data_IF_615305417174
#
_entry.id   IF_615305417174
#
_cell.length_a   1.000
_cell.length_b   1.000
_cell.length_c   1.000
_cell.angle_alpha   90.00
_cell.angle_beta   90.00
_cell.angle_gamma   90.00
#
_symmetry.space_group_name_H-M   'P 1'
#
loop_
_entity.id
_entity.type
_entity.pdbx_description
1 polymer ?
#
# COMPACT_ATOMS: atom_id res chain seq x y z
N UNK A 1 -15.66 4.91 -41.16
CA UNK A 1 -16.20 3.72 -40.39
C UNK A 1 -14.28 4.29 -39.45
N UNK A 2 -13.67 5.08 -38.49
CA UNK A 2 -12.62 4.97 -38.20
C UNK A 2 -12.37 3.96 -37.52
N UNK A 3 -11.58 2.88 -38.03
CA UNK A 3 -11.07 1.44 -36.97
C UNK A 3 -10.54 2.56 -35.43
N UNK A 4 -10.67 2.09 -34.28
CA UNK A 4 -10.32 2.54 -33.51
C UNK A 4 -9.29 1.45 -33.23
N UNK A 5 -8.18 1.97 -33.55
CA UNK A 5 -6.57 0.86 -33.26
C UNK A 5 -6.48 0.76 -31.83
N UNK A 6 -6.69 -0.61 -31.57
CA UNK A 6 -6.45 -1.24 -30.13
C UNK A 6 -5.23 -0.68 -29.94
N UNK A 7 -4.83 0.53 -28.37
CA UNK A 7 -3.82 0.61 -28.03
C UNK A 7 -2.63 -0.45 -27.59
N UNK A 8 -1.05 -0.88 -27.91
CA UNK A 8 -0.32 -1.67 -27.86
C UNK A 8 -0.81 -2.10 -26.33
N UNK A 9 -0.52 -3.33 -25.69
CA UNK A 9 -0.99 -4.13 -24.62
C UNK A 9 -2.30 -4.06 -24.42
N UNK A 10 -3.63 -3.85 -25.26
CA UNK A 10 -5.17 -4.16 -24.64
C UNK A 10 -5.36 -5.78 -24.73
N UNK A 11 -5.69 -6.15 -23.89
CA UNK A 11 -5.80 -7.55 -23.07
C UNK A 11 -6.98 -7.77 -22.25
N UNK A 12 -7.95 -7.58 -22.86
CA UNK A 12 -9.30 -8.00 -22.02
C UNK A 12 -9.00 -9.25 -20.85
N UNK A 13 -8.86 -10.28 -21.60
CA UNK A 13 -8.50 -11.42 -20.72
C UNK A 13 -7.25 -11.28 -19.35
N UNK A 14 -6.15 -10.37 -19.21
CA UNK A 14 -5.47 -10.08 -18.46
C UNK A 14 -6.35 -9.99 -16.99
N UNK A 15 -6.04 -11.15 -16.13
CA UNK A 15 -5.76 -11.36 -14.63
C UNK A 15 -4.88 -11.06 -13.99
N UNK A 16 -4.79 -10.05 -12.55
CA UNK A 16 -3.72 -9.94 -12.10
C UNK A 16 -3.47 -11.81 -11.47
N UNK A 17 -2.70 -11.38 -10.76
CA UNK A 17 -3.09 -12.48 -9.42
C UNK A 17 -3.64 -11.77 -8.42
N UNK A 18 -3.52 -12.56 -7.53
CA UNK A 18 -4.19 -12.02 -6.09
C UNK A 18 -2.88 -11.27 -5.13
N UNK A 19 -2.96 -10.13 -5.24
CA UNK A 19 -1.95 -9.48 -4.58
C UNK A 19 -2.34 -8.57 -3.21
N UNK A 20 -2.02 -9.08 -2.09
CA UNK A 20 -1.77 -8.06 -1.16
C UNK A 20 -0.80 -7.08 -0.54
N UNK A 21 -1.73 -5.97 -0.25
CA UNK A 21 -0.34 -4.52 0.11
C UNK A 21 -1.04 -4.05 1.18
N UNK A 22 -0.32 -4.40 2.52
CA UNK A 22 -0.25 -4.23 4.19
C UNK A 22 0.25 -2.66 4.13
N UNK A 23 -0.30 -1.51 5.43
CA UNK A 23 0.23 -0.86 6.12
C UNK A 23 1.49 -0.82 6.18
N UNK A 24 1.95 0.26 5.86
CA UNK A 24 3.97 0.95 6.01
C UNK A 24 4.06 0.06 7.07
N UNK A 25 5.46 -0.43 7.19
CA UNK A 25 6.53 -0.88 8.67
C UNK A 25 6.01 0.47 9.84
N UNK A 26 6.31 1.38 9.52
CA UNK A 26 6.13 2.82 10.18
C UNK A 26 4.59 2.60 10.88
N UNK A 27 3.64 2.48 10.64
CA UNK A 27 2.05 2.57 10.94
C UNK A 27 1.89 1.23 11.68
N UNK A 28 3.16 -0.17 11.56
CA UNK A 28 2.88 -1.23 12.14
C UNK A 28 3.37 -1.24 13.48
N UNK A 29 4.71 -0.87 12.86
CA UNK A 29 5.78 -0.93 14.35
C UNK A 29 5.62 -1.03 15.59
N UNK A 30 4.78 0.70 15.99
CA UNK A 30 3.97 1.01 17.16
C UNK A 30 2.79 -0.40 18.19
N UNK A 31 2.47 -1.03 17.16
CA UNK A 31 1.60 -2.34 17.73
C UNK A 31 2.33 -3.13 18.02
N UNK A 32 3.43 -3.59 17.49
CA UNK A 32 4.56 -4.90 17.92
C UNK A 32 4.95 -4.10 19.07
N UNK A 33 5.08 -2.85 19.27
CA UNK A 33 6.04 -2.41 20.30
C UNK A 33 4.93 -2.57 21.22
N UNK A 34 4.03 -2.25 21.47
CA UNK A 34 2.96 -2.15 22.44
C UNK A 34 2.62 -4.09 22.55
N UNK A 35 2.47 -4.72 21.41
CA UNK A 35 2.18 -6.41 22.22
C UNK A 35 3.79 -6.62 23.15
N UNK A 36 4.65 -6.45 22.48
CA UNK A 36 5.99 -6.49 22.84
C UNK A 36 6.09 -6.70 24.56
N UNK A 37 5.80 -5.10 24.22
CA UNK A 37 5.38 -4.44 26.17
C UNK A 37 4.48 -5.01 26.93
N UNK A 38 3.48 -5.42 26.64
CA UNK A 38 2.06 -6.02 27.21
C UNK A 38 2.54 -7.38 27.08
N UNK A 39 3.45 -8.34 26.29
CA UNK A 39 3.56 -9.43 26.83
C UNK A 39 4.85 -9.17 27.91
N UNK A 40 5.63 -8.63 27.89
CA UNK A 40 6.88 -8.60 29.16
C UNK A 40 6.06 -8.24 30.36
N UNK A 41 5.44 -7.33 30.67
CA UNK A 41 4.49 -6.96 31.55
C UNK A 41 3.88 -8.26 32.31
N UNK A 42 2.88 -9.52 30.87
CA UNK A 42 2.05 -10.59 31.72
C UNK A 42 3.15 -11.45 32.21
N UNK A 43 4.38 -12.05 31.51
CA UNK A 43 5.27 -12.44 31.71
C UNK A 43 5.64 -12.23 33.17
N UNK A 44 6.43 -10.61 33.65
CA UNK A 44 6.22 -10.01 35.11
C UNK A 44 5.47 -10.59 36.18
N UNK A 45 4.34 -10.66 35.71
CA UNK A 45 2.89 -10.69 36.71
C UNK A 45 2.64 -12.54 36.85
N UNK A 46 3.02 -13.08 36.08
CA UNK A 46 2.99 -14.72 35.77
C UNK A 46 4.08 -15.06 36.75
N UNK A 47 5.21 -14.80 36.99
CA UNK A 47 6.89 -14.56 37.25
C UNK A 47 6.32 -14.31 38.96
N UNK A 48 5.65 -12.95 39.28
CA UNK A 48 5.94 -12.73 40.18
C UNK A 48 5.85 -13.64 41.77
N UNK A 49 4.72 -14.61 41.25
CA UNK A 49 4.29 -15.62 42.77
C UNK A 49 5.29 -16.45 43.11
N UNK A 50 6.43 -16.66 41.88
CA UNK A 50 7.24 -17.48 42.05
C UNK A 50 8.97 -16.83 42.72
N UNK A 51 8.86 -15.67 42.74
CA UNK A 51 9.83 -15.04 43.27
C UNK A 51 10.00 -14.66 44.91
N UNK A 52 11.26 -14.38 45.52
CA UNK A 52 11.37 -14.18 46.66
C UNK A 52 10.56 -13.07 47.17
N UNK A 53 10.41 -13.35 48.77
CA UNK A 53 8.83 -12.43 49.27
C UNK A 53 9.77 -10.91 49.27
N UNK A 54 11.15 -10.64 49.55
CA UNK A 54 12.54 -9.42 49.29
C UNK A 54 12.36 -9.16 47.90
N UNK A 55 11.67 -9.78 46.46
CA UNK A 55 11.62 -9.21 45.22
C UNK A 55 10.37 -7.62 45.57
N UNK A 56 11.47 -6.80 44.25
CA UNK A 56 10.23 -5.49 44.10
C UNK A 56 9.07 -6.19 43.32
N UNK A 57 9.37 -7.01 42.51
CA UNK A 57 8.01 -7.46 41.76
C UNK A 57 7.41 -7.80 42.03
N UNK A 58 7.33 -8.81 43.25
CA UNK A 58 6.56 -9.64 44.58
C UNK A 58 5.69 -8.55 45.34
N UNK A 59 6.77 -7.76 45.48
CA UNK A 59 6.13 -6.69 46.47
C UNK A 59 4.91 -5.56 45.93
N UNK A 60 5.43 -5.00 44.02
CA UNK A 60 4.30 -4.58 43.40
C UNK A 60 3.02 -5.17 43.36
N UNK A 61 3.11 -6.37 42.71
CA UNK A 61 2.48 -7.45 41.84
C UNK A 61 1.29 -8.41 43.11
N UNK A 62 1.71 -9.12 44.00
CA UNK A 62 1.60 -9.93 45.08
C UNK A 62 1.05 -9.10 46.38
N UNK A 63 1.94 -8.42 46.93
CA UNK A 63 1.50 -7.91 47.82
C UNK A 63 0.16 -6.23 47.82
N UNK A 64 0.58 -5.66 46.80
CA UNK A 64 -0.02 -4.28 46.31
C UNK A 64 -1.38 -4.79 45.94
N UNK A 65 -1.54 -5.54 45.38
CA UNK A 65 -2.52 -6.70 44.64
C UNK A 65 -3.94 -6.13 45.86
N UNK A 66 -3.67 -6.28 46.96
CA UNK A 66 -4.91 -5.96 47.93
C UNK A 66 -5.09 -5.06 48.13
N UNK A 67 -5.08 -3.77 47.82
CA UNK A 67 -5.35 -2.79 47.76
C UNK A 67 -5.71 -2.30 46.58
N UNK A 68 -5.58 -2.78 45.55
CA UNK A 68 -6.29 -2.36 44.65
C UNK A 68 -7.74 -3.01 44.32
N UNK A 69 -8.02 -2.08 43.01
CA UNK A 69 -9.34 -1.66 42.06
C UNK A 69 -9.44 -2.99 41.33
N UNK A 70 -8.33 -3.25 40.88
CA UNK A 70 -8.20 -4.17 39.92
C UNK A 70 -6.85 -4.92 39.76
N UNK A 71 -6.70 -6.49 39.94
CA UNK A 71 -5.75 -7.28 39.72
C UNK A 71 -4.60 -6.71 38.80
N UNK A 72 -3.48 -7.33 39.33
CA UNK A 72 -2.55 -6.96 38.25
C UNK A 72 -2.47 -8.46 37.45
N UNK A 73 -3.40 -9.47 37.30
CA UNK A 73 -4.00 -10.24 36.42
C UNK A 73 -4.34 -9.92 35.86
N UNK A 74 -5.79 -9.11 36.14
CA UNK A 74 -7.00 -8.80 35.52
C UNK A 74 -6.14 -7.41 34.41
N UNK A 75 -5.55 -6.53 34.55
CA UNK A 75 -5.00 -5.66 33.97
C UNK A 75 -3.73 -6.52 33.09
N UNK A 76 -2.92 -6.97 33.46
CA UNK A 76 -1.77 -7.81 32.12
C UNK A 76 -2.91 -8.50 31.60
N UNK A 77 -3.90 -9.16 31.45
CA UNK A 77 -5.07 -9.83 30.26
C UNK A 77 -5.38 -8.86 29.62
N UNK A 78 -6.17 -7.54 30.27
CA UNK A 78 -6.49 -6.63 29.17
C UNK A 78 -5.69 -6.06 28.71
N UNK A 79 -4.52 -5.87 28.71
CA UNK A 79 -2.91 -5.32 28.13
C UNK A 79 -3.11 -6.09 26.99
N UNK A 80 -3.20 -7.36 26.92
CA UNK A 80 -2.13 -8.44 25.71
C UNK A 80 -3.71 -8.70 25.02
N UNK A 81 -5.24 -8.55 25.47
CA UNK A 81 -6.52 -8.59 24.84
C UNK A 81 -6.05 -7.15 23.60
N UNK A 82 -5.56 -6.15 24.56
CA UNK A 82 -5.91 -4.76 23.54
C UNK A 82 -4.67 -4.49 22.84
N UNK A 83 -3.34 -5.04 22.76
CA UNK A 83 -2.85 -4.65 22.43
C UNK A 83 -2.95 -6.29 21.08
N UNK A 84 -3.05 -7.21 21.46
CA UNK A 84 -3.71 -8.40 20.73
C UNK A 84 -4.36 -7.92 19.40
N UNK A 85 -5.57 -7.21 19.70
CA UNK A 85 -6.32 -6.75 19.36
C UNK A 85 -5.71 -5.31 17.92
N UNK A 86 -4.86 -4.49 18.73
CA UNK A 86 -4.24 -3.75 17.89
C UNK A 86 -3.41 -3.67 16.79
N UNK A 87 -2.31 -5.37 16.62
CA UNK A 87 -2.04 -5.97 16.05
C UNK A 87 -2.70 -6.55 15.01
N UNK A 88 -4.30 -7.22 15.13
CA UNK A 88 -5.13 -7.24 14.42
C UNK A 88 -5.85 -6.76 13.39
N UNK A 89 -5.98 -5.46 13.97
CA UNK A 89 -6.06 -4.33 13.48
C UNK A 89 -5.18 -4.08 12.02
N UNK A 90 -4.18 -4.12 12.38
CA UNK A 90 -3.10 -3.27 11.44
C UNK A 90 -2.96 -4.18 10.44
N UNK A 91 -3.22 -5.84 10.85
CA UNK A 91 -3.30 -6.94 9.99
C UNK A 91 -4.29 -6.78 9.54
N UNK A 92 -5.19 -6.64 9.64
CA UNK A 92 -6.80 -6.52 8.80
C UNK A 92 -6.63 -5.52 7.50
N UNK A 93 -6.27 -4.19 7.65
CA UNK A 93 -6.17 -3.14 7.13
C UNK A 93 -5.54 -3.38 5.61
N UNK A 94 -5.27 -2.59 5.03
CA UNK A 94 -4.61 -2.83 3.49
C UNK A 94 -5.69 -2.49 2.06
N UNK A 95 -4.77 -3.16 1.41
CA UNK A 95 -5.48 -3.37 0.10
C UNK A 95 -5.20 -4.62 -0.69
N UNK A 96 -6.17 -5.32 -1.30
CA UNK A 96 -6.09 -6.50 -2.00
C UNK A 96 -6.43 -6.41 -3.11
N UNK A 97 -5.70 -6.93 -4.29
CA UNK A 97 -6.00 -6.81 -5.93
C UNK A 97 -6.52 -8.03 -6.01
N UNK A 98 -7.34 -8.58 -7.12
CA UNK A 98 -8.05 -9.24 -7.16
C UNK A 98 -8.30 -9.29 -8.96
N UNK A 99 -8.30 -10.46 -9.66
CA UNK A 99 -8.53 -10.82 -10.90
C UNK A 99 -9.69 -9.94 -11.75
N UNK A 100 -10.54 -9.44 -10.39
CA UNK A 100 -11.98 -8.85 -10.73
C UNK A 100 -11.75 -7.26 -10.49
N UNK A 101 -11.59 -6.96 -9.41
CA UNK A 101 -11.14 -5.63 -8.78
C UNK A 101 -10.32 -5.46 -7.72
N UNK A 102 -10.30 -4.06 -6.92
CA UNK A 102 -9.64 -4.24 -5.98
C UNK A 102 -10.42 -4.13 -4.50
N UNK A 103 -9.73 -4.55 -3.72
CA UNK A 103 -10.84 -4.93 -2.13
C UNK A 103 -9.94 -3.81 -1.26
N UNK A 104 -10.17 -2.82 -0.71
CA UNK A 104 -9.92 -1.53 0.28
C UNK A 104 -10.43 -2.31 1.51
N UNK A 105 -9.73 -2.67 2.98
CA UNK A 105 -9.77 -2.76 4.15
C UNK A 105 -9.61 -2.10 4.74
N UNK A 106 -9.91 -1.57 5.93
CA UNK A 106 -9.92 -0.44 6.60
C UNK A 106 -10.61 -0.88 7.75
N UNK A 107 -9.96 -0.91 9.19
CA UNK A 107 -10.53 -1.48 10.12
C UNK A 107 -11.14 0.03 11.35
N UNK A 108 -12.60 0.57 11.07
CA UNK A 108 -12.94 1.51 11.89
C UNK A 108 -12.83 1.33 13.38
N UNK A 109 -13.43 2.60 14.01
CA UNK A 109 -13.29 2.33 15.27
C UNK A 109 -13.96 1.27 16.20
N UNK A 110 -13.70 0.74 17.49
CA UNK A 110 -14.31 -0.37 17.69
C UNK A 110 -14.10 -1.84 16.82
N UNK A 111 -13.05 -1.94 16.19
CA UNK A 111 -12.28 -2.95 15.36
C UNK A 111 -13.71 -3.76 14.44
N UNK A 112 -14.55 -3.26 14.11
CA UNK A 112 -15.46 -3.32 13.06
C UNK A 112 -14.68 -2.85 11.80
N UNK A 113 -14.19 -4.47 10.48
CA UNK A 113 -14.14 -4.23 9.52
C UNK A 113 -14.94 -3.44 8.62
N UNK A 114 -14.49 -2.66 7.92
CA UNK A 114 -14.86 -1.98 6.43
C UNK A 114 -14.16 -2.29 5.52
N UNK A 115 -14.92 -3.46 4.76
CA UNK A 115 -14.41 -3.97 3.50
C UNK A 115 -15.38 -3.17 2.09
N UNK A 116 -14.60 -2.56 1.71
CA UNK A 116 -14.81 -2.17 -0.15
C UNK A 116 -14.64 -2.91 -0.64
N UNK A 117 -15.28 -3.55 -1.91
CA UNK A 117 -15.17 -3.61 -3.38
C UNK A 117 -14.89 -2.96 -4.26
N UNK A 118 -14.19 -3.03 -5.50
CA UNK A 118 -14.78 -2.04 -6.67
C UNK A 118 -14.09 -2.93 -7.52
N UNK A 119 -14.79 -3.62 -8.35
CA UNK A 119 -14.59 -3.95 -9.98
C UNK A 119 -14.38 -3.32 -10.60
N UNK A 120 -13.16 -3.60 -11.31
CA UNK A 120 -12.30 -2.89 -12.48
C UNK A 120 -13.59 -2.41 -13.60
N UNK A 121 -14.44 -3.05 -13.63
CA UNK A 121 -15.73 -2.08 -14.82
C UNK A 121 -16.05 -1.05 -14.15
N UNK A 122 -15.76 -0.59 -12.93
CA UNK A 122 -16.64 0.30 -11.75
C UNK A 122 -15.66 1.83 -11.97
N UNK A 123 -14.47 1.55 -12.42
CA UNK A 123 -13.11 2.57 -12.99
C UNK A 123 -13.15 3.21 -14.04
N UNK A 124 -13.85 4.53 -13.97
CA UNK A 124 -13.55 5.24 -15.02
C UNK A 124 -12.00 5.79 -15.06
N UNK A 125 -11.53 6.18 -14.54
CA UNK A 125 -10.08 6.57 -14.80
C UNK A 125 -9.33 5.96 -13.42
N UNK A 126 -8.25 6.17 -13.28
CA UNK A 126 -7.25 6.24 -12.29
C UNK A 126 -6.10 7.08 -12.46
N UNK A 127 -5.73 7.92 -11.51
CA UNK A 127 -5.01 9.01 -10.98
C UNK A 127 -3.67 8.40 -10.19
N UNK A 128 -2.18 8.44 -10.85
CA UNK A 128 -1.19 8.22 -9.81
C UNK A 128 -0.59 9.50 -9.72
N UNK A 129 -0.72 10.62 -8.99
CA UNK A 129 0.63 11.67 -9.05
C UNK A 129 1.48 11.13 -8.35
N UNK A 130 2.48 11.98 -9.18
CA UNK A 130 3.85 11.61 -8.40
C UNK A 130 3.98 13.60 -7.78
N UNK A 131 4.89 13.66 -6.66
CA UNK A 131 4.79 14.56 -5.81
C UNK A 131 6.38 14.69 -5.73
N UNK A 132 7.18 16.08 -6.55
CA UNK A 132 8.54 15.73 -6.75
C UNK A 132 9.03 16.38 -5.28
N UNK A 133 8.09 17.01 -4.45
CA UNK A 133 8.51 17.57 -3.37
C UNK A 133 8.58 16.05 -2.91
N UNK A 134 7.84 15.84 -2.57
CA UNK A 134 7.56 14.46 -1.72
C UNK A 134 8.90 13.63 -1.95
N UNK A 135 9.22 13.26 -3.51
CA UNK A 135 10.75 12.76 -3.35
C UNK A 135 12.21 13.00 -2.61
N UNK A 136 11.76 14.27 -2.96
CA UNK A 136 12.96 15.54 -2.59
C UNK A 136 13.31 15.40 -1.10
N UNK A 137 11.88 15.20 -0.44
CA UNK A 137 11.52 15.42 1.45
C UNK A 137 12.37 13.87 1.73
N UNK A 138 12.91 13.21 0.69
CA UNK A 138 12.59 11.85 0.89
C UNK A 138 11.43 10.78 1.59
N UNK A 139 10.46 11.51 1.80
CA UNK A 139 9.59 10.84 2.24
C UNK A 139 8.56 9.76 1.70
N UNK A 140 8.96 9.66 0.25
CA UNK A 140 8.38 8.24 -0.29
C UNK A 140 9.65 7.43 -1.42
N UNK A 141 9.02 6.40 -2.31
CA UNK A 141 9.93 5.53 -2.74
C UNK A 141 10.37 6.79 -3.47
N UNK A 142 11.17 6.27 -4.85
CA UNK A 142 11.74 6.63 -5.81
C UNK A 142 11.28 7.22 -7.01
N UNK A 143 9.84 6.14 -6.77
CA UNK A 143 8.70 7.03 -8.30
C UNK A 143 8.13 8.91 -7.44
N UNK A 144 8.22 9.08 -6.37
CA UNK A 144 7.49 10.27 -5.77
C UNK A 144 5.89 9.97 -5.46
N UNK A 145 5.39 8.60 -5.96
CA UNK A 145 4.42 8.63 -5.40
C UNK A 145 3.62 8.49 -3.97
N UNK A 146 2.45 9.19 -3.28
CA UNK A 146 1.78 10.06 -2.24
C UNK A 146 0.87 9.12 -2.36
N UNK A 147 -0.52 8.83 -3.23
CA UNK A 147 -1.79 8.35 -3.06
C UNK A 147 -2.03 7.99 -4.58
N UNK A 148 -3.14 6.84 -4.33
CA UNK A 148 -3.49 6.58 -5.98
C UNK A 148 -5.18 6.93 -5.88
N UNK A 149 -5.57 7.30 -6.90
CA UNK A 149 -6.86 8.21 -7.06
C UNK A 149 -7.48 6.88 -7.90
N UNK A 150 -8.61 6.71 -7.47
CA UNK A 150 -9.81 6.17 -8.54
C UNK A 150 -10.92 6.67 -8.66
N UNK A 151 -11.22 7.33 -9.69
CA UNK A 151 -12.48 7.67 -10.39
C UNK A 151 -13.93 6.95 -10.88
N UNK A 152 -14.94 6.86 -10.50
CA UNK A 152 -15.67 6.23 -10.32
C UNK A 152 -16.79 6.59 -11.56
N UNK A 153 -17.07 5.67 -12.29
CA UNK A 153 -18.65 6.13 -13.20
C UNK A 153 -19.64 6.58 -12.69
N UNK A 154 -19.76 6.40 -11.27
CA UNK A 154 -20.98 7.05 -10.70
C UNK A 154 -20.35 8.66 -10.33
N UNK A 155 -18.85 8.90 -10.77
CA UNK A 155 -18.60 10.11 -10.44
C UNK A 155 -18.00 10.28 -8.80
N UNK A 156 -18.26 9.52 -8.50
CA UNK A 156 -17.55 9.52 -6.78
C UNK A 156 -15.65 9.01 -7.34
N UNK A 157 -14.63 9.78 -6.32
CA UNK A 157 -13.56 9.85 -6.45
C UNK A 157 -13.14 8.82 -4.66
N UNK A 158 -12.85 7.69 -5.07
CA UNK A 158 -12.16 7.12 -4.21
C UNK A 158 -10.44 6.89 -3.88
N UNK A 159 -10.10 7.12 -2.89
CA UNK A 159 -8.47 7.24 -2.43
C UNK A 159 -7.79 6.34 -2.19
N UNK A 160 -7.03 5.11 -2.76
CA UNK A 160 -6.36 3.86 -1.52
C UNK A 160 -5.93 4.17 -0.76
N UNK A 161 -5.79 3.56 0.57
CA UNK A 161 -5.16 3.80 1.77
C UNK A 161 -3.38 3.69 1.47
N UNK A 162 -2.75 4.11 2.73
CA UNK A 162 -1.68 4.04 2.32
C UNK A 162 -1.11 2.93 2.98
N UNK A 163 -0.07 2.18 2.05
CA UNK A 163 0.49 0.80 1.75
C UNK A 163 1.98 1.04 1.90
N UNK A 164 2.51 0.06 2.67
CA UNK A 164 4.20 0.25 2.37
C UNK A 164 5.14 -0.08 1.80
N UNK A 165 4.09 -0.71 0.40
CA UNK A 165 4.94 -1.20 -1.20
C UNK A 165 3.80 -0.12 -1.92
N UNK A 166 3.88 1.58 -2.34
CA UNK A 166 2.80 2.06 -2.81
C UNK A 166 3.40 2.28 -4.50
N UNK A 167 4.30 1.59 -4.77
CA UNK A 167 4.95 1.72 -6.07
C UNK A 167 4.88 0.07 -6.64
N UNK A 168 4.88 -0.76 -6.31
CA UNK A 168 4.49 -2.26 -6.08
C UNK A 168 2.79 -1.92 -6.82
N UNK A 169 2.08 -1.45 -5.91
CA UNK A 169 0.76 -1.44 -5.96
C UNK A 169 0.36 -0.62 -7.07
N UNK A 170 0.96 0.57 -7.44
CA UNK A 170 0.74 1.79 -8.54
C UNK A 170 0.71 1.17 -9.93
N UNK A 171 2.03 0.39 -10.10
CA UNK A 171 2.71 -0.67 -11.11
C UNK A 171 1.71 -1.80 -11.45
N UNK A 172 1.31 -2.05 -10.19
CA UNK A 172 0.44 -3.60 -10.79
C UNK A 172 -1.27 -2.77 -11.20
N UNK A 173 -1.67 -1.62 -10.65
CA UNK A 173 -2.47 -1.04 -10.79
C UNK A 173 -2.94 -0.24 -12.73
N UNK A 174 -1.55 -0.09 -13.46
CA UNK A 174 -0.58 0.70 -14.35
C UNK A 174 -1.07 -0.33 -15.19
N UNK A 175 -0.42 -1.71 -15.23
CA UNK A 175 -0.73 -2.71 -15.71
C UNK A 175 -2.33 -3.05 -16.02
N UNK A 176 -2.85 -3.43 -15.13
CA UNK A 176 -4.45 -3.48 -15.39
C UNK A 176 -5.47 -2.66 -16.07
N UNK A 177 -5.04 -1.38 -15.65
CA UNK A 177 -5.47 -0.08 -16.40
C UNK A 177 -5.51 0.01 -17.88
N UNK A 178 -4.04 -0.21 -18.22
CA UNK A 178 -3.22 -0.09 -19.89
C UNK A 178 -4.16 -1.77 -20.14
N UNK A 179 -4.19 -2.59 -19.68
CA UNK A 179 -4.91 -4.09 -20.29
C UNK A 179 -6.41 -4.06 -20.43
N UNK A 180 -6.73 -3.00 -19.63
CA UNK A 180 -8.60 -2.42 -19.70
C UNK A 180 -9.12 -1.47 -20.45
N UNK A 181 -7.80 -0.65 -21.03
CA UNK A 181 -7.74 0.51 -21.54
C UNK A 181 -8.45 1.67 -20.67
N UNK A 182 -8.16 1.54 -19.43
CA UNK A 182 -8.81 2.44 -18.25
C UNK A 182 -7.66 3.77 -18.46
N UNK A 183 -7.49 4.86 -18.74
CA UNK A 183 -7.21 6.19 -18.44
C UNK A 183 -6.49 6.33 -17.36
N UNK A 184 -5.11 6.51 -17.48
CA UNK A 184 -4.46 6.73 -16.37
C UNK A 184 -3.83 8.32 -17.00
N UNK A 185 -3.76 9.35 -15.44
CA UNK A 185 -3.57 10.39 -15.33
C UNK A 185 -2.27 10.56 -14.19
N UNK A 186 -1.01 10.74 -14.75
CA UNK A 186 0.18 10.20 -14.18
C UNK A 186 0.26 9.00 -14.92
N UNK A 187 1.16 8.42 -13.83
CA UNK A 187 1.77 7.19 -13.46
C UNK A 187 3.32 7.00 -12.83
N UNK A 188 3.74 5.51 -13.06
CA UNK A 188 4.90 5.31 -12.32
C UNK A 188 6.56 5.98 -13.65
N UNK A 189 6.07 5.78 -14.18
CA UNK A 189 7.02 6.25 -15.50
C UNK A 189 7.45 4.85 -16.04
N UNK A 190 7.61 3.84 -15.00
CA UNK A 190 8.66 2.40 -15.75
C UNK A 190 7.74 1.58 -16.80
N UNK A 191 6.44 2.13 -17.12
CA UNK A 191 5.84 1.58 -18.17
C UNK A 191 5.90 2.34 -19.87
N UNK A 192 5.86 3.63 -19.85
CA UNK A 192 6.29 4.40 -20.97
C UNK A 192 7.71 3.93 -21.12
N UNK A 193 8.75 4.03 -20.60
CA UNK A 193 10.09 3.22 -20.84
C UNK A 193 9.87 1.80 -21.38
N UNK A 194 9.29 0.71 -21.28
CA UNK A 194 8.56 -0.43 -21.86
C UNK A 194 8.32 -0.10 -23.33
N UNK A 195 7.30 0.69 -23.02
CA UNK A 195 6.15 1.09 -24.70
C UNK A 195 7.06 1.66 -25.23
N UNK A 196 8.40 2.16 -25.48
CA UNK A 196 8.93 2.81 -26.35
C UNK A 196 10.29 2.14 -26.27
N UNK A 197 10.65 1.04 -26.39
CA UNK A 197 12.22 0.36 -26.29
C UNK A 197 13.33 0.81 -27.47
N UNK A 198 12.66 1.17 -28.29
CA UNK A 198 13.36 1.63 -30.10
C UNK A 198 12.69 2.57 -31.00
N UNK A 199 12.25 3.98 -29.89
CA UNK A 199 12.53 5.26 -30.63
C UNK A 199 13.43 6.47 -30.87
N UNK A 200 14.54 6.06 -29.83
CA UNK A 200 15.58 7.62 -29.72
C UNK A 200 16.74 7.55 -30.41
N UNK A 201 17.24 6.50 -31.24
CA UNK A 201 18.61 7.08 -31.74
C UNK A 201 18.54 6.12 -33.96
N UNK A 202 17.30 5.69 -33.89
CA UNK A 202 17.81 5.84 -35.57
C UNK A 202 17.24 6.98 -36.77
N UNK A 203 17.88 8.40 -36.14
CA UNK A 203 17.29 9.46 -37.08
C UNK A 203 18.48 10.33 -37.50
N UNK A 204 19.85 10.20 -36.59
CA UNK A 204 20.34 10.58 -37.20
C UNK A 204 21.72 9.74 -38.05
N UNK A 205 21.48 8.82 -38.69
CA UNK A 205 22.32 8.76 -39.55
C UNK A 205 21.89 8.29 -41.15
N UNK A 206 20.94 9.21 -41.46
CA UNK A 206 20.79 9.71 -42.98
C UNK A 206 22.00 10.08 -43.58
N UNK A 207 22.62 9.35 -44.58
CA UNK A 207 23.48 10.02 -44.81
C UNK A 207 23.52 10.78 -46.04
N UNK A 208 24.26 12.53 -46.01
CA UNK A 208 23.64 13.66 -46.42
C UNK A 208 23.37 12.84 -48.01
N UNK A 209 21.93 13.16 -48.68
CA UNK A 209 21.70 13.09 -49.88
C UNK A 209 22.91 14.14 -51.22
N UNK A 210 23.65 13.17 -52.26
CA UNK A 210 24.66 14.05 -53.04
C UNK A 210 24.13 15.09 -53.85
N UNK A 211 24.44 16.39 -53.07
CA UNK A 211 23.74 17.89 -53.92
C UNK A 211 24.01 17.44 -55.48
N UNK A 212 22.97 17.94 -56.16
CA UNK A 212 22.78 17.80 -57.70
C UNK A 212 24.03 18.45 -58.18
N UNK A 213 24.00 18.00 -59.35
CA UNK A 213 25.43 18.80 -60.00
C UNK A 213 24.60 20.15 -60.79
N UNK A 214 25.39 21.34 -60.66
CA UNK A 214 24.60 22.60 -61.31
C UNK A 214 24.48 22.57 -62.59
N UNK A 215 23.33 22.99 -63.07
CA UNK A 215 23.24 22.74 -64.98
C UNK A 215 23.96 23.10 -65.57
N UNK A 216 24.02 23.54 -66.81
CA UNK A 216 25.51 23.08 -67.93
C UNK A 216 25.09 24.32 -68.59
N UNK A 217 25.43 25.62 -68.73
CA UNK A 217 25.26 26.50 -69.62
C UNK A 217 25.35 26.24 -70.93
#
# INVERSE_FOLDING_TARGET
>A
MARISRPPGFDMTYRPDKARFLPPLRVRVPAYVYLAGALAIAIGVALAPHLSSSSWLYGIVVRGDVNRVMSAGLFATLLLLSSGAAVLRQQMSGVVVFPDGIETREVLAFGVPRIKRLAWAQIDRVAIPADPAALEAGRVDATGITKIRLDLWNGTREYLPDVGKLSDLALLIERVALARAIPIEGGTGLLDDLAHPFDEDDDDDLPAEPASPPPAG
#
